data_IF_551607405629
#
_entry.id   IF_551607405629
#
_cell.length_a   1.000
_cell.length_b   1.000
_cell.length_c   1.000
_cell.angle_alpha   90.00
_cell.angle_beta   90.00
_cell.angle_gamma   90.00
#
_symmetry.space_group_name_H-M   'P 1'
#
loop_
_entity.id
_entity.type
_entity.pdbx_description
1 polymer ?
#
# COMPACT_ATOMS: atom_id res chain seq x y z
N UNK A 1 6.86 -13.53 20.26
CA UNK A 1 7.15 -12.63 19.34
C UNK A 1 7.53 -11.54 20.07
N UNK A 2 8.82 -10.96 19.32
CA UNK A 2 9.79 -9.87 19.68
C UNK A 2 8.90 -8.45 19.89
N UNK A 3 9.68 -8.11 20.49
CA UNK A 3 8.86 -6.58 21.52
C UNK A 3 8.33 -5.57 20.25
N UNK A 4 8.95 -5.42 19.57
CA UNK A 4 8.86 -4.67 17.71
C UNK A 4 8.22 -4.75 17.12
N UNK A 5 8.12 -6.49 17.13
CA UNK A 5 6.85 -7.37 15.95
C UNK A 5 5.55 -7.23 16.43
N UNK A 6 5.19 -6.84 18.03
CA UNK A 6 4.44 -7.03 18.38
C UNK A 6 3.86 -5.22 18.24
N UNK A 7 4.45 -4.20 18.31
CA UNK A 7 4.36 -3.05 18.32
C UNK A 7 3.81 -2.70 17.19
N UNK A 8 4.19 -3.28 15.60
CA UNK A 8 4.25 -2.85 14.13
C UNK A 8 2.23 -3.28 13.89
N UNK A 9 2.33 -4.34 14.58
CA UNK A 9 0.85 -5.11 14.83
C UNK A 9 0.08 -4.34 15.14
N UNK A 10 0.63 -3.88 16.62
CA UNK A 10 -0.62 -2.88 17.71
C UNK A 10 -0.61 -2.05 16.87
N UNK A 11 0.88 -1.07 16.20
CA UNK A 11 0.35 0.40 15.53
C UNK A 11 -0.48 -0.18 14.14
N UNK A 12 -0.22 -1.04 13.55
CA UNK A 12 -1.49 -1.44 12.58
C UNK A 12 -2.58 -1.20 12.75
N UNK A 13 -3.00 -2.22 13.90
CA UNK A 13 -4.53 -2.18 14.24
C UNK A 13 -5.30 -0.79 15.05
N UNK A 14 -4.19 0.18 15.60
CA UNK A 14 -4.29 1.13 16.03
C UNK A 14 -4.75 2.08 14.79
N UNK A 15 -4.19 2.24 13.72
CA UNK A 15 -4.28 2.94 12.37
C UNK A 15 -5.63 2.21 11.79
N UNK A 16 -6.00 0.96 12.04
CA UNK A 16 -7.53 0.55 11.22
C UNK A 16 -8.42 1.33 12.17
N UNK A 17 -8.69 1.36 13.20
CA UNK A 17 -9.32 1.66 14.53
C UNK A 17 -9.55 3.35 13.92
N UNK A 18 -8.30 4.13 14.48
CA UNK A 18 -8.31 5.44 13.77
C UNK A 18 -9.10 5.94 12.11
N UNK A 19 -8.15 5.47 11.44
CA UNK A 19 -8.73 5.68 9.93
C UNK A 19 -10.45 5.43 9.86
N UNK A 20 -10.92 4.20 10.74
CA UNK A 20 -12.31 3.71 10.57
C UNK A 20 -13.09 5.28 11.37
N UNK A 21 -12.67 5.52 12.29
CA UNK A 21 -13.46 6.15 13.32
C UNK A 21 -13.28 7.66 12.48
N UNK A 22 -12.26 7.92 12.42
CA UNK A 22 -11.49 9.65 11.33
C UNK A 22 -12.95 9.01 10.41
N UNK A 23 -12.89 8.19 9.20
CA UNK A 23 -13.94 8.31 8.38
C UNK A 23 -15.37 8.22 8.74
N UNK A 24 -15.69 7.38 9.48
CA UNK A 24 -16.98 7.47 10.41
C UNK A 24 -17.44 8.85 10.95
N UNK A 25 -16.31 9.26 11.41
CA UNK A 25 -16.80 10.94 12.18
C UNK A 25 -17.21 11.89 10.98
N UNK A 26 -16.48 12.08 9.39
CA UNK A 26 -16.28 12.90 8.58
C UNK A 26 -17.33 12.56 7.20
N UNK A 27 -17.02 11.35 7.35
CA UNK A 27 -17.73 11.31 5.80
C UNK A 27 -19.13 10.28 5.86
N UNK A 28 -19.59 9.76 7.25
CA UNK A 28 -20.86 8.56 7.45
C UNK A 28 -20.79 7.28 8.15
N UNK A 29 -21.68 6.49 8.13
CA UNK A 29 -21.71 5.60 9.36
C UNK A 29 -20.52 4.21 7.94
N UNK A 30 -20.26 4.28 6.74
CA UNK A 30 -19.85 3.41 6.16
C UNK A 30 -18.48 3.63 5.59
N UNK A 31 -17.47 4.05 6.15
CA UNK A 31 -16.10 3.81 5.64
C UNK A 31 -15.54 3.25 4.56
N UNK A 32 -16.26 1.85 4.15
CA UNK A 32 -15.76 1.29 2.68
C UNK A 32 -16.41 2.07 1.69
N UNK A 33 -16.61 3.05 1.96
CA UNK A 33 -17.72 3.61 0.43
C UNK A 33 -17.36 4.76 0.20
N UNK A 34 -17.17 5.33 -0.85
CA UNK A 34 -16.73 7.05 -1.09
C UNK A 34 -18.12 7.71 -0.95
N UNK A 35 -18.16 8.79 -0.29
CA UNK A 35 -19.49 9.55 0.14
C UNK A 35 -20.20 10.00 -1.61
N UNK A 36 -19.09 10.95 -2.17
CA UNK A 36 -19.80 11.03 -3.54
C UNK A 36 -18.62 10.00 -5.03
N UNK A 37 -19.19 9.19 -5.20
CA UNK A 37 -17.65 8.69 -6.02
C UNK A 37 -18.14 9.09 -7.64
N UNK A 38 -17.19 9.04 -8.39
CA UNK A 38 -17.60 9.62 -9.60
C UNK A 38 -18.69 8.86 -10.48
N UNK A 39 -18.50 7.70 -10.47
CA UNK A 39 -19.33 7.16 -11.11
C UNK A 39 -20.19 6.28 -10.23
N UNK A 40 -21.65 6.30 -11.04
CA UNK A 40 -22.90 5.87 -10.31
C UNK A 40 -22.92 4.44 -10.57
N UNK A 41 -22.91 3.38 -9.85
CA UNK A 41 -22.85 2.16 -10.18
C UNK A 41 -23.67 1.14 -9.02
N UNK A 42 -24.66 0.25 -9.98
CA UNK A 42 -25.35 -0.36 -8.69
C UNK A 42 -24.38 -0.95 -7.83
N UNK A 43 -24.07 -1.28 -6.08
CA UNK A 43 -24.07 -2.58 -5.59
C UNK A 43 -23.23 -3.38 -5.78
N UNK A 44 -23.64 -4.34 -6.47
CA UNK A 44 -22.94 -5.29 -7.09
C UNK A 44 -21.91 -5.43 -7.59
N UNK A 45 -22.07 -4.30 -9.19
CA UNK A 45 -21.40 -3.97 -9.91
C UNK A 45 -19.97 -3.53 -9.68
N UNK A 46 -20.34 -2.28 -8.72
CA UNK A 46 -19.50 -1.75 -7.97
C UNK A 46 -18.47 -2.24 -6.83
N UNK A 47 -18.74 -3.30 -6.25
CA UNK A 47 -18.01 -4.64 -5.67
C UNK A 47 -17.29 -5.76 -6.11
N UNK A 48 -17.71 -5.94 -7.41
CA UNK A 48 -17.37 -6.73 -8.42
C UNK A 48 -16.08 -6.30 -9.09
N UNK A 49 -16.40 -4.91 -9.41
CA UNK A 49 -15.56 -3.98 -10.42
C UNK A 49 -14.53 -3.53 -9.94
N UNK A 50 -14.68 -3.43 -8.58
CA UNK A 50 -13.18 -2.59 -7.21
C UNK A 50 -12.66 -3.92 -6.99
N UNK A 51 -13.23 -5.04 -6.73
CA UNK A 51 -12.19 -6.14 -6.64
C UNK A 51 -11.62 -6.78 -7.56
N UNK A 52 -12.05 -6.48 -8.87
CA UNK A 52 -11.64 -6.67 -10.10
C UNK A 52 -10.49 -6.16 -10.09
N UNK A 53 -11.22 -4.60 -10.39
CA UNK A 53 -9.49 -3.91 -10.73
C UNK A 53 -8.17 -3.85 -9.51
N UNK A 54 -8.58 -4.15 -8.27
CA UNK A 54 -7.96 -4.17 -7.47
C UNK A 54 -6.85 -5.34 -7.33
N UNK A 55 -7.23 -6.51 -7.81
CA UNK A 55 -6.59 -7.61 -8.32
C UNK A 55 -5.70 -7.74 -9.06
N UNK A 56 -6.62 -7.10 -10.72
CA UNK A 56 -5.53 -7.08 -11.92
C UNK A 56 -4.09 -5.97 -11.85
N UNK A 57 -4.83 -4.90 -10.59
CA UNK A 57 -3.78 -3.70 -10.94
C UNK A 57 -2.61 -4.15 -9.94
N UNK A 58 -3.01 -5.04 -8.48
CA UNK A 58 -2.47 -5.66 -8.14
C UNK A 58 -1.20 -6.65 -8.44
N UNK A 59 -1.67 -7.87 -9.38
CA UNK A 59 -0.83 -8.76 -9.72
C UNK A 59 -0.27 -8.02 -10.82
N UNK A 60 -0.52 -7.30 -11.57
CA UNK A 60 0.24 -6.21 -12.52
C UNK A 60 1.44 -5.60 -11.95
N UNK A 61 1.16 -4.65 -10.47
CA UNK A 61 1.94 -4.27 -9.85
C UNK A 61 3.21 -5.11 -9.63
N UNK A 62 2.77 -5.97 -8.97
CA UNK A 62 3.91 -7.00 -8.57
C UNK A 62 4.65 -7.64 -9.61
N UNK A 63 4.21 -8.01 -10.89
CA UNK A 63 4.90 -8.40 -12.43
C UNK A 63 5.78 -7.45 -12.52
N UNK A 64 5.35 -6.17 -12.53
CA UNK A 64 6.08 -5.27 -13.13
C UNK A 64 7.48 -4.80 -12.17
N UNK A 65 7.23 -4.95 -10.63
CA UNK A 65 8.36 -4.83 -9.43
C UNK A 65 9.41 -5.94 -9.87
N UNK A 66 8.63 -7.47 -10.10
CA UNK A 66 9.48 -8.52 -10.19
C UNK A 66 10.68 -8.09 -12.05
N UNK A 67 10.16 -7.51 -12.56
CA UNK A 67 10.05 -7.02 -13.98
C UNK A 67 11.47 -5.96 -13.60
N UNK A 68 11.02 -5.01 -13.02
CA UNK A 68 12.36 -4.09 -12.49
C UNK A 68 13.21 -4.05 -12.11
N UNK A 69 13.22 -4.82 -10.97
CA UNK A 69 14.21 -5.78 -9.87
C UNK A 69 15.04 -6.53 -10.85
N UNK A 70 15.06 -7.23 -11.80
CA UNK A 70 15.67 -8.10 -12.80
C UNK A 70 16.60 -7.61 -13.63
N UNK A 71 15.39 -6.14 -14.30
CA UNK A 71 16.48 -5.14 -15.21
C UNK A 71 17.12 -4.32 -15.04
N UNK A 72 16.86 -3.17 -14.07
CA UNK A 72 17.50 -2.49 -13.53
C UNK A 72 18.22 -1.92 -12.44
N UNK A 73 19.03 -1.36 -12.47
CA UNK A 73 19.87 -1.51 -11.74
C UNK A 73 19.33 -0.52 -10.10
N UNK A 74 18.25 0.29 -10.06
CA UNK A 74 18.04 1.76 -9.40
C UNK A 74 16.88 0.60 -8.47
N UNK A 75 15.90 -0.28 -9.04
CA UNK A 75 15.51 -1.21 -8.53
C UNK A 75 15.85 -2.53 -7.18
N UNK A 76 16.85 -2.86 -8.19
CA UNK A 76 18.11 -3.65 -7.02
C UNK A 76 18.51 -2.94 -6.14
N UNK A 77 18.97 -1.87 -6.13
CA UNK A 77 19.34 -0.78 -4.63
C UNK A 77 18.00 -0.46 -3.91
N UNK A 78 16.67 -0.60 -4.38
CA UNK A 78 15.74 -0.23 -3.90
C UNK A 78 15.48 -1.41 -2.94
N UNK A 79 15.39 -3.02 -3.35
CA UNK A 79 15.37 -4.10 -3.30
C UNK A 79 16.08 -4.01 -1.82
N UNK A 80 17.53 -4.04 -2.08
CA UNK A 80 18.67 -4.18 -1.14
C UNK A 80 18.31 -3.57 0.24
N UNK A 81 17.82 -2.44 -0.19
CA UNK A 81 17.19 -0.77 1.07
C UNK A 81 16.66 -1.35 1.44
N UNK A 82 15.05 -2.06 1.13
CA UNK A 82 14.11 -2.41 1.57
C UNK A 82 14.19 -3.81 2.45
N UNK A 83 15.25 -4.92 1.86
CA UNK A 83 15.11 -5.93 2.34
C UNK A 83 15.17 -6.05 3.80
N UNK A 84 16.08 -5.16 5.07
CA UNK A 84 16.44 -5.41 6.18
C UNK A 84 14.86 -5.04 6.84
N UNK A 85 13.53 -4.49 6.31
CA UNK A 85 12.32 -4.48 7.04
C UNK A 85 11.66 -6.16 6.65
N UNK A 86 11.86 -6.94 5.54
CA UNK A 86 11.45 -8.24 5.51
C UNK A 86 12.00 -9.24 6.35
N UNK A 87 13.45 -9.57 6.08
CA UNK A 87 14.23 -10.28 6.58
C UNK A 87 14.04 -11.38 8.21
N UNK A 88 13.54 -10.78 8.67
CA UNK A 88 13.43 -11.14 10.10
C UNK A 88 11.88 -11.31 10.35
N UNK A 89 10.86 -11.35 9.35
CA UNK A 89 9.32 -11.58 9.40
C UNK A 89 9.53 -12.93 8.84
N UNK A 90 8.44 -13.43 9.87
CA UNK A 90 7.86 -15.07 9.63
C UNK A 90 6.68 -15.05 8.59
N UNK A 91 6.44 -15.93 7.78
CA UNK A 91 5.70 -15.85 6.58
C UNK A 91 4.35 -15.15 6.95
N UNK A 92 3.70 -16.04 8.09
CA UNK A 92 2.55 -15.98 8.98
C UNK A 92 2.35 -14.32 8.87
N UNK A 93 3.48 -13.80 9.68
CA UNK A 93 3.54 -11.86 10.02
C UNK A 93 3.52 -11.52 9.02
N UNK A 94 4.39 -11.89 8.06
CA UNK A 94 3.88 -11.17 6.33
C UNK A 94 2.29 -10.87 6.23
N UNK A 95 1.76 -11.81 6.09
CA UNK A 95 0.40 -11.96 5.93
C UNK A 95 -0.47 -10.85 6.72
N UNK A 96 -0.44 -11.07 7.99
CA UNK A 96 -0.92 -10.51 9.25
C UNK A 96 -0.71 -8.95 9.31
N UNK A 97 0.69 -8.33 9.14
CA UNK A 97 0.81 -7.03 8.34
C UNK A 97 0.46 -6.90 7.27
N UNK A 98 0.79 -7.31 6.24
CA UNK A 98 -0.05 -7.08 4.79
C UNK A 98 -1.65 -6.75 4.98
N UNK A 99 -2.25 -7.57 5.61
CA UNK A 99 -3.93 -7.13 6.23
C UNK A 99 -3.66 -6.34 7.08
N UNK A 100 -3.39 -6.19 7.80
CA UNK A 100 -3.33 -5.01 8.67
C UNK A 100 -3.13 -3.64 8.41
N UNK A 101 -2.18 -3.91 8.00
CA UNK A 101 -1.35 -2.16 6.92
C UNK A 101 -1.88 -1.85 5.93
N UNK A 102 -2.87 -2.92 5.23
CA UNK A 102 -3.08 -2.50 3.70
C UNK A 102 -4.52 -1.75 4.73
N UNK A 103 -5.26 -2.32 5.43
CA UNK A 103 -6.59 -2.04 5.92
C UNK A 103 -6.62 -0.50 6.86
N UNK A 104 -5.60 -0.30 7.51
CA UNK A 104 -5.30 0.67 8.12
C UNK A 104 -5.21 1.59 7.51
N UNK A 105 -3.98 1.86 6.55
CA UNK A 105 -3.80 2.72 5.42
C UNK A 105 -4.83 2.85 4.80
N UNK A 106 -5.20 2.15 3.86
CA UNK A 106 -6.53 2.19 2.86
C UNK A 106 -7.77 3.70 3.75
N UNK A 107 -8.03 2.66 4.76
CA UNK A 107 -8.97 3.51 5.53
C UNK A 107 -8.65 4.72 6.53
N UNK A 108 -7.24 4.94 6.60
CA UNK A 108 -6.71 6.59 6.67
C UNK A 108 -6.90 7.32 5.21
N UNK A 109 -6.15 6.86 4.42
CA UNK A 109 -5.91 7.55 3.37
C UNK A 109 -6.54 7.93 2.24
N UNK A 110 -7.56 6.95 1.81
CA UNK A 110 -8.70 6.46 0.86
C UNK A 110 -9.98 6.89 1.80
N UNK A 111 -10.39 6.67 2.77
CA UNK A 111 -11.65 6.50 3.03
C UNK A 111 -11.88 7.84 3.92
N UNK A 112 -10.90 8.47 4.84
CA UNK A 112 -11.03 9.54 5.71
C UNK A 112 -10.32 10.89 4.73
N UNK A 113 -9.30 10.63 3.98
CA UNK A 113 -8.54 11.82 3.76
C UNK A 113 -8.74 12.03 1.80
N UNK A 114 -8.67 10.98 1.45
CA UNK A 114 -9.14 11.71 -0.13
C UNK A 114 -10.86 11.82 0.00
N UNK A 115 -12.09 12.02 0.39
CA UNK A 115 -12.70 12.80 0.29
C UNK A 115 -12.30 14.50 0.86
N UNK A 116 -11.60 14.36 1.87
CA UNK A 116 -11.47 15.56 2.48
C UNK A 116 -10.56 16.48 2.09
N UNK A 117 -9.25 16.04 1.35
CA UNK A 117 -8.25 16.83 0.53
C UNK A 117 -8.10 16.74 -0.62
N UNK A 118 -8.43 15.38 -1.17
CA UNK A 118 -8.41 15.32 -2.62
C UNK A 118 -7.36 14.40 -3.00
N UNK A 119 -7.52 13.43 -4.18
CA UNK A 119 -6.65 12.49 -4.47
C UNK A 119 -5.21 12.72 -4.12
N UNK A 120 -4.88 14.21 -5.22
CA UNK A 120 -3.07 14.77 -5.20
C UNK A 120 -2.96 14.84 -3.76
N UNK A 121 -3.39 15.15 -3.22
CA UNK A 121 -3.00 15.79 -1.44
C UNK A 121 -2.37 14.58 -0.69
N UNK A 122 -3.35 13.61 -0.70
CA UNK A 122 -3.47 12.30 0.22
C UNK A 122 -2.20 11.94 -0.63
N UNK A 123 -2.47 11.64 -1.67
CA UNK A 123 -1.20 10.69 -2.44
C UNK A 123 0.35 11.46 -2.08
N UNK A 124 0.53 12.52 -2.42
CA UNK A 124 1.63 13.31 -1.87
C UNK A 124 2.20 13.21 -0.26
N UNK A 125 1.10 12.67 0.60
CA UNK A 125 1.12 12.74 2.01
C UNK A 125 1.64 11.39 2.01
N UNK A 126 1.25 10.52 1.69
CA UNK A 126 1.13 8.87 1.26
C UNK A 126 2.76 8.72 1.08
N UNK A 127 3.29 9.40 0.24
CA UNK A 127 4.80 8.99 -0.18
C UNK A 127 5.75 9.56 0.49
N UNK A 128 5.89 11.15 1.17
CA UNK A 128 6.44 11.47 1.77
C UNK A 128 6.43 10.45 3.22
N UNK A 129 5.63 9.86 3.37
CA UNK A 129 5.68 8.93 4.98
C UNK A 129 6.15 7.91 4.73
N UNK A 130 6.08 7.57 3.25
CA UNK A 130 6.77 6.16 2.58
C UNK A 130 7.95 6.75 2.18
N UNK A 131 9.16 6.24 3.75
CA UNK A 131 10.59 6.49 3.35
C UNK A 131 11.15 5.18 4.26
N UNK A 132 12.68 5.37 2.93
CA UNK A 132 13.79 4.18 3.41
C UNK A 132 15.07 4.93 4.03
N UNK A 133 15.94 4.23 4.49
CA UNK A 133 17.34 5.24 4.61
C UNK A 133 18.29 5.11 3.33
N UNK A 134 18.98 6.67 3.56
CA UNK A 134 19.55 6.61 2.33
C UNK A 134 19.01 7.01 0.71
N UNK A 135 19.86 7.23 -0.31
CA UNK A 135 19.25 7.74 -1.92
C UNK A 135 18.07 7.14 -2.26
N UNK A 136 17.80 5.93 -1.66
CA UNK A 136 16.45 5.23 -2.65
C UNK A 136 15.08 5.29 -2.06
N UNK A 137 15.27 6.38 -0.79
CA UNK A 137 14.48 7.09 -0.47
C UNK A 137 13.42 7.99 -1.32
N UNK A 138 13.72 8.35 -1.96
CA UNK A 138 13.24 9.22 -3.04
C UNK A 138 12.19 8.51 -4.16
N UNK A 139 13.44 7.13 -4.32
CA UNK A 139 12.58 6.52 -5.41
C UNK A 139 11.56 5.85 -4.69
N UNK A 140 11.27 5.51 -2.94
CA UNK A 140 10.20 4.54 -2.60
C UNK A 140 9.18 5.63 -2.31
N UNK A 141 9.22 7.25 -2.33
CA UNK A 141 8.22 7.99 -1.98
C UNK A 141 7.56 8.23 -3.03
N UNK A 142 8.51 8.86 -4.67
CA UNK A 142 7.97 8.55 -5.67
C UNK A 142 7.14 7.21 -5.93
N UNK A 143 7.07 6.31 -6.08
CA UNK A 143 6.64 5.35 -6.26
C UNK A 143 5.22 5.07 -5.39
N UNK A 144 5.66 5.59 -3.71
CA UNK A 144 4.58 5.16 -2.86
C UNK A 144 3.33 6.33 -3.24
N UNK A 145 3.81 7.53 -3.89
CA UNK A 145 3.25 8.40 -4.40
C UNK A 145 2.68 8.22 -5.66
N UNK A 146 2.89 7.49 -6.42
CA UNK A 146 2.54 6.80 -7.82
C UNK A 146 1.26 5.76 -7.40
N UNK A 147 1.60 4.64 -6.24
CA UNK A 147 0.58 4.15 -6.37
C UNK A 147 -0.73 4.79 -4.89
N UNK A 148 -0.29 5.28 -4.42
CA UNK A 148 -1.23 6.44 -4.03
C UNK A 148 -2.24 7.18 -4.68
N UNK A 149 -1.60 7.82 -5.83
CA UNK A 149 -2.70 8.55 -6.50
C UNK A 149 -3.64 7.43 -7.29
N UNK A 150 -3.23 5.94 -8.10
CA UNK A 150 -3.96 5.06 -8.47
C UNK A 150 -5.10 4.42 -7.30
N UNK A 151 -4.31 4.06 -5.83
CA UNK A 151 -5.79 4.15 -5.03
C UNK A 151 -6.49 4.75 -4.60
N UNK A 152 -6.28 6.20 -4.91
CA UNK A 152 -7.56 7.24 -4.34
C UNK A 152 -7.70 7.55 -5.73
N UNK A 153 -8.07 7.34 -7.46
CA UNK A 153 -8.19 6.99 -8.15
C UNK A 153 -9.35 6.20 -8.06
N UNK A 154 -9.12 5.36 -7.99
CA UNK A 154 -9.96 3.57 -7.68
C UNK A 154 -11.06 3.64 -7.19
N UNK A 155 -10.67 4.65 -5.31
CA UNK A 155 -11.55 4.71 -4.59
C UNK A 155 -12.33 5.49 -5.00
N UNK A 156 -12.17 7.03 -5.67
CA UNK A 156 -12.84 8.05 -5.98
C UNK A 156 -13.91 7.74 -7.15
N UNK A 157 -13.33 6.79 -8.56
CA UNK A 157 -14.06 6.49 -9.49
C UNK A 157 -15.18 5.65 -9.21
N UNK A 158 -14.45 4.57 -8.64
CA UNK A 158 -15.67 2.95 -8.16
C UNK A 158 -16.47 3.36 -7.14
N UNK A 159 -15.64 3.87 -5.97
CA UNK A 159 -16.52 4.83 -4.46
C UNK A 159 -16.49 3.34 -3.76
N UNK A 160 -15.85 2.15 -4.14
CA UNK A 160 -15.61 1.22 -3.20
C UNK A 160 -14.20 0.88 -2.46
N UNK A 161 -13.82 0.67 -1.45
CA UNK A 161 -12.63 0.51 -0.95
C UNK A 161 -12.13 -1.33 -1.03
N UNK A 162 -12.85 -1.72 -1.26
CA UNK A 162 -12.07 -3.50 -1.66
C UNK A 162 -11.17 -3.24 -2.58
N UNK A 163 -11.51 -2.48 -3.52
CA UNK A 163 -9.78 -2.95 -4.57
C UNK A 163 -9.00 -2.38 -4.08
N UNK A 164 -8.57 -1.04 -3.50
CA UNK A 164 -7.71 -0.52 -3.18
C UNK A 164 -7.05 -1.30 -1.99
N UNK A 165 -7.78 -2.00 -1.20
CA UNK A 165 -7.17 -2.79 -0.24
C UNK A 165 -7.07 -4.16 -0.63
N UNK A 166 -7.73 -4.96 -1.67
CA UNK A 166 -7.14 -6.08 -2.43
C UNK A 166 -5.41 -6.01 -3.10
N UNK A 167 -5.91 -4.71 -3.75
CA UNK A 167 -4.39 -4.19 -4.39
C UNK A 167 -3.48 -4.12 -3.38
N UNK A 168 -3.39 -3.73 -2.18
CA UNK A 168 -2.54 -3.44 -1.20
C UNK A 168 -2.13 -4.39 -0.93
N UNK A 169 -3.01 -5.30 0.02
CA UNK A 169 -2.32 -6.89 0.59
C UNK A 169 -2.08 -7.23 -0.64
N UNK A 170 -2.18 -7.69 -1.77
CA UNK A 170 -1.94 -8.36 -2.69
C UNK A 170 -0.39 -8.01 -2.36
N UNK A 171 -0.21 -6.22 -3.27
CA UNK A 171 1.60 -6.37 -3.51
C UNK A 171 2.32 -6.31 -1.67
N UNK A 172 1.80 -5.94 -0.95
CA UNK A 172 2.51 -6.23 0.49
C UNK A 172 2.96 -7.38 1.02
N UNK A 173 2.40 -8.57 0.89
CA UNK A 173 2.48 -10.02 1.22
C UNK A 173 3.14 -10.65 0.21
N UNK A 174 3.29 -10.22 -1.30
CA UNK A 174 4.11 -10.78 -1.94
C UNK A 174 5.35 -10.30 -2.40
N UNK A 175 5.43 -9.02 -2.12
CA UNK A 175 6.50 -7.63 -2.11
C UNK A 175 7.42 -8.32 -0.67
N UNK A 176 6.57 -8.12 0.41
CA UNK A 176 7.63 -8.85 1.35
C UNK A 176 8.39 -9.77 1.83
N UNK A 177 7.19 -10.94 1.19
CA UNK A 177 7.69 -12.13 1.21
C UNK A 177 9.39 -11.99 0.04
N UNK A 178 8.80 -11.46 -1.36
CA UNK A 178 9.55 -11.57 -1.50
C UNK A 178 11.11 -10.70 -1.27
N UNK A 179 11.00 -9.71 -0.51
CA UNK A 179 12.27 -8.94 -0.27
C UNK A 179 13.11 -10.28 1.22
N UNK A 180 12.19 -11.00 1.44
CA UNK A 180 12.71 -11.44 2.47
C UNK A 180 13.46 -12.79 2.08
N UNK A 181 12.75 -13.42 0.82
CA UNK A 181 13.40 -14.99 0.35
C UNK A 181 14.05 -14.47 -0.80
N UNK A 182 14.51 -13.59 -1.29
CA UNK A 182 15.03 -13.18 -2.72
C UNK A 182 16.42 -12.07 -2.19
N UNK A 183 17.35 -12.60 -2.68
CA UNK A 183 19.45 -12.05 -2.75
C UNK A 183 19.47 -11.20 -4.34
N UNK A 184 19.55 -10.18 -4.29
CA UNK A 184 20.09 -9.67 -5.87
C UNK A 184 21.16 -9.34 -6.20
N UNK A 185 21.67 -9.68 -6.67
CA UNK A 185 23.13 -9.13 -7.01
C UNK A 185 23.82 -8.09 -6.39
N UNK A 186 25.00 -8.24 -5.84
CA UNK A 186 25.96 -6.97 -5.34
C UNK A 186 26.21 -6.23 -6.71
N UNK A 187 26.04 -4.93 -6.56
CA UNK A 187 27.00 -3.29 -7.53
C UNK A 187 27.88 -3.19 -7.38
N UNK A 188 29.37 -2.65 -7.19
CA UNK A 188 30.22 -2.39 -6.49
C UNK A 188 30.27 -0.52 -6.80
N UNK A 189 29.66 -0.47 -7.70
CA UNK A 189 29.93 0.96 -8.36
C UNK A 189 28.65 1.76 -7.23
N UNK A 190 27.52 1.53 -6.64
CA UNK A 190 26.69 2.33 -5.83
C UNK A 190 27.11 2.15 -4.33
N UNK A 191 28.31 1.92 -3.89
CA UNK A 191 28.93 1.93 -2.45
C UNK A 191 29.51 3.44 -2.53
N UNK A 192 29.97 4.40 -3.44
CA UNK A 192 30.29 5.47 -3.20
C UNK A 192 29.47 6.69 -3.68
#
# INVERSE_FOLDING_TARGET
>A
MESWKRLLVGLSTVLVVVGAVASIAMHGPNPLLHPSPMLRLSPWLRESLSATLGIVFGVATVAATRWSVRHTRWARRLHRDLRPVAQQLSPGLIVLLALLSSAGEELLFRSFLTPWVGIVPQALVFGILHQTRGPSRWVWALWATVIGLAFGLMYAAIGSLIGPCIAHALINAINLRFLRDHEVPWDPIESR
#
